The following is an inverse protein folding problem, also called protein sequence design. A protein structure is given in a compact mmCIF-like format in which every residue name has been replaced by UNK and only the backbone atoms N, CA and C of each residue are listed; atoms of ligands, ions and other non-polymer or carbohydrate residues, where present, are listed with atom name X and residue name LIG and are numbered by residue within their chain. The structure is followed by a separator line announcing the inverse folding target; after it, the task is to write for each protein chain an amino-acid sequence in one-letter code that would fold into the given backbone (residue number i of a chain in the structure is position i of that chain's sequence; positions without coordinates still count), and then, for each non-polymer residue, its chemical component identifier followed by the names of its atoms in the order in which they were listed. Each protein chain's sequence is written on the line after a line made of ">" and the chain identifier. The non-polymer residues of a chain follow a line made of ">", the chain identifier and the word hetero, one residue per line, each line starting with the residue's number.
data_IF_877023423287
#
_entry.id   IF_877023423287
#
_cell.length_a   1.000
_cell.length_b   1.000
_cell.length_c   1.000
_cell.angle_alpha   90.00
_cell.angle_beta   90.00
_cell.angle_gamma   90.00
#
_symmetry.space_group_name_H-M   'P 1'
#
loop_
_entity.id
_entity.type
_entity.pdbx_description
1 polymer ?
2 water ?
#
# COMPACT_ATOMS: atom_id res chain seq x y z
N UNK A 37 -2.73 10.64 17.24
CA UNK A 37 -1.84 9.48 17.29
C UNK A 37 -2.22 8.44 16.25
N UNK A 38 -1.22 8.01 15.48
CA UNK A 38 -1.44 7.04 14.41
C UNK A 38 -1.41 5.61 14.94
N UNK A 39 -2.30 4.77 14.42
CA UNK A 39 -2.43 3.39 14.88
C UNK A 39 -1.75 2.41 13.95
N UNK A 40 -1.07 1.44 14.54
CA UNK A 40 -0.37 0.44 13.75
C UNK A 40 -0.74 -0.97 14.17
N UNK A 41 -1.12 -1.79 13.19
CA UNK A 41 -1.42 -3.18 13.44
C UNK A 41 -0.19 -4.05 13.16
N UNK A 42 0.27 -4.77 14.16
CA UNK A 42 1.43 -5.64 13.96
C UNK A 42 0.99 -7.09 13.84
N UNK A 43 1.25 -7.68 12.69
CA UNK A 43 0.89 -9.07 12.45
C UNK A 43 2.15 -9.91 12.46
N UNK A 44 2.41 -10.51 13.61
CA UNK A 44 3.65 -11.21 13.88
C UNK A 44 3.37 -12.43 14.77
N UNK A 45 3.73 -13.61 14.31
CA UNK A 45 3.44 -14.82 15.09
C UNK A 45 4.52 -15.09 16.15
N UNK A 46 5.68 -14.49 15.97
CA UNK A 46 6.74 -14.59 16.98
C UNK A 46 6.51 -13.55 18.08
N UNK A 47 6.10 -14.02 19.25
CA UNK A 47 5.69 -13.12 20.32
C UNK A 47 6.80 -12.25 20.89
N UNK A 48 8.04 -12.73 20.86
CA UNK A 48 9.15 -11.93 21.34
C UNK A 48 9.38 -10.74 20.42
N UNK A 49 9.32 -11.00 19.11
CA UNK A 49 9.49 -9.93 18.13
C UNK A 49 8.33 -8.93 18.20
N UNK A 50 7.13 -9.45 18.40
CA UNK A 50 5.95 -8.59 18.52
C UNK A 50 6.13 -7.60 19.67
N UNK A 51 6.58 -8.10 20.82
CA UNK A 51 6.82 -7.25 21.98
C UNK A 51 7.86 -6.15 21.70
N UNK A 52 8.95 -6.53 21.05
CA UNK A 52 9.99 -5.57 20.73
C UNK A 52 9.46 -4.49 19.79
N UNK A 53 8.71 -4.92 18.77
CA UNK A 53 8.12 -3.99 17.82
C UNK A 53 7.17 -3.04 18.53
N UNK A 54 6.40 -3.58 19.47
CA UNK A 54 5.45 -2.79 20.23
C UNK A 54 6.17 -1.71 21.04
N UNK A 55 7.16 -2.12 21.82
CA UNK A 55 7.95 -1.19 22.62
C UNK A 55 8.54 -0.08 21.76
N UNK A 56 9.21 -0.48 20.69
CA UNK A 56 9.92 0.46 19.84
C UNK A 56 8.96 1.45 19.16
N UNK A 57 7.86 0.94 18.65
CA UNK A 57 6.88 1.78 17.97
C UNK A 57 6.09 2.65 18.95
N UNK A 58 5.71 2.08 20.08
CA UNK A 58 5.05 2.83 21.13
C UNK A 58 5.94 3.99 21.62
N UNK A 59 7.22 3.71 21.82
CA UNK A 59 8.17 4.73 22.27
C UNK A 59 8.25 5.89 21.28
N UNK A 60 7.79 5.65 20.05
CA UNK A 60 7.82 6.69 19.04
C UNK A 60 6.47 7.39 18.92
N UNK A 61 5.55 7.06 19.83
CA UNK A 61 4.26 7.73 19.89
C UNK A 61 3.16 7.13 19.04
N UNK A 62 3.28 5.84 18.70
CA UNK A 62 2.24 5.15 17.96
C UNK A 62 1.42 4.30 18.90
N UNK A 63 0.13 4.16 18.60
CA UNK A 63 -0.69 3.17 19.28
C UNK A 63 -0.52 1.87 18.51
N UNK A 64 -0.29 0.78 19.23
CA UNK A 64 0.02 -0.48 18.59
C UNK A 64 -0.92 -1.59 19.00
N UNK A 65 -1.42 -2.33 18.02
CA UNK A 65 -2.20 -3.53 18.30
C UNK A 65 -1.50 -4.75 17.71
N UNK A 66 -1.71 -5.89 18.34
CA UNK A 66 -1.01 -7.09 17.91
C UNK A 66 -1.94 -8.19 17.41
N UNK A 67 -1.51 -8.88 16.37
CA UNK A 67 -2.18 -10.08 15.86
C UNK A 67 -1.15 -11.19 15.72
N UNK A 68 -1.40 -12.31 16.38
CA UNK A 68 -0.41 -13.39 16.44
C UNK A 68 -0.53 -14.37 15.28
N UNK A 69 -1.51 -14.13 14.40
CA UNK A 69 -1.71 -15.03 13.27
C UNK A 69 -2.17 -14.27 12.03
N UNK A 70 -2.02 -14.91 10.88
CA UNK A 70 -2.48 -14.33 9.62
C UNK A 70 -3.97 -14.04 9.68
N UNK A 71 -4.72 -14.97 10.25
CA UNK A 71 -6.16 -14.86 10.34
C UNK A 71 -6.64 -13.75 11.26
N UNK A 72 -6.09 -13.71 12.47
CA UNK A 72 -6.37 -12.61 13.39
C UNK A 72 -6.03 -11.27 12.75
N UNK A 73 -4.96 -11.26 11.95
CA UNK A 73 -4.53 -10.05 11.26
C UNK A 73 -5.56 -9.55 10.29
N UNK A 74 -6.07 -10.45 9.45
CA UNK A 74 -7.08 -10.08 8.46
C UNK A 74 -8.30 -9.50 9.15
N UNK A 75 -8.67 -10.10 10.28
CA UNK A 75 -9.85 -9.67 11.01
C UNK A 75 -9.65 -8.30 11.65
N UNK A 76 -8.51 -8.10 12.29
CA UNK A 76 -8.22 -6.81 12.91
C UNK A 76 -8.06 -5.71 11.87
N UNK A 77 -7.43 -6.05 10.75
CA UNK A 77 -7.23 -5.09 9.67
C UNK A 77 -8.56 -4.51 9.22
N UNK A 78 -9.59 -5.36 9.21
CA UNK A 78 -10.90 -4.98 8.70
C UNK A 78 -11.76 -4.29 9.75
N UNK A 79 -11.36 -4.37 11.01
CA UNK A 79 -12.21 -3.87 12.09
C UNK A 79 -11.57 -2.80 12.97
N UNK A 80 -10.27 -2.92 13.22
CA UNK A 80 -9.59 -2.01 14.14
C UNK A 80 -9.29 -0.64 13.54
N UNK A 81 -9.50 -0.50 12.24
CA UNK A 81 -9.19 0.75 11.55
C UNK A 81 -7.77 1.19 11.85
N UNK A 82 -6.77 0.44 11.34
CA UNK A 82 -5.37 0.80 11.55
C UNK A 82 -4.92 1.80 10.49
N UNK A 83 -3.92 2.61 10.80
CA UNK A 83 -3.40 3.55 9.82
C UNK A 83 -2.33 2.88 8.97
N UNK A 84 -1.73 1.83 9.53
CA UNK A 84 -0.66 1.11 8.85
C UNK A 84 -0.60 -0.32 9.34
N UNK A 85 -0.23 -1.23 8.45
CA UNK A 85 -0.11 -2.63 8.81
C UNK A 85 1.33 -3.11 8.63
N UNK A 86 1.88 -3.71 9.68
CA UNK A 86 3.18 -4.37 9.60
C UNK A 86 2.94 -5.88 9.57
N UNK A 87 3.54 -6.54 8.58
CA UNK A 87 3.31 -7.96 8.38
C UNK A 87 4.64 -8.70 8.30
N UNK A 88 4.89 -9.61 9.24
CA UNK A 88 6.11 -10.40 9.22
C UNK A 88 5.83 -11.82 8.76
N UNK A 89 6.56 -12.25 7.74
CA UNK A 89 6.32 -13.53 7.09
C UNK A 89 6.67 -14.74 7.95
N UNK A 90 5.81 -15.75 7.93
CA UNK A 90 6.03 -16.98 8.67
C UNK A 90 5.37 -18.19 8.02
N UNK A 91 4.60 -17.94 6.96
CA UNK A 91 3.87 -19.00 6.27
C UNK A 91 4.62 -19.49 5.03
N UNK A 92 4.18 -20.63 4.47
CA UNK A 92 4.57 -20.96 3.10
C UNK A 92 4.05 -19.86 2.19
N UNK A 93 4.65 -19.69 1.01
CA UNK A 93 4.38 -18.50 0.20
C UNK A 93 3.07 -18.47 -0.57
N UNK A 94 2.46 -19.62 -0.80
CA UNK A 94 1.12 -19.63 -1.39
C UNK A 94 0.17 -18.93 -0.41
N UNK A 95 0.29 -19.30 0.86
CA UNK A 95 -0.50 -18.68 1.92
C UNK A 95 -0.05 -17.25 2.14
N UNK A 96 1.24 -17.06 2.39
CA UNK A 96 1.81 -15.74 2.64
C UNK A 96 1.41 -14.69 1.61
N UNK A 97 1.57 -15.05 0.33
CA UNK A 97 1.19 -14.16 -0.75
C UNK A 97 -0.30 -13.88 -0.71
N UNK A 98 -1.07 -14.89 -0.36
CA UNK A 98 -2.52 -14.77 -0.26
C UNK A 98 -2.88 -13.76 0.82
N UNK A 99 -2.13 -13.80 1.92
CA UNK A 99 -2.33 -12.88 3.04
C UNK A 99 -2.09 -11.43 2.61
N UNK A 100 -0.94 -11.19 2.01
CA UNK A 100 -0.61 -9.88 1.46
C UNK A 100 -1.70 -9.42 0.51
N UNK A 101 -2.12 -10.31 -0.37
CA UNK A 101 -3.17 -10.02 -1.34
C UNK A 101 -4.51 -9.72 -0.68
N UNK A 102 -4.85 -10.49 0.34
CA UNK A 102 -6.11 -10.27 1.04
C UNK A 102 -6.12 -8.95 1.81
N UNK A 103 -5.01 -8.65 2.50
CA UNK A 103 -4.88 -7.37 3.18
C UNK A 103 -4.91 -6.22 2.18
N UNK A 104 -4.36 -6.45 1.00
CA UNK A 104 -4.34 -5.42 -0.04
C UNK A 104 -5.74 -5.24 -0.66
N UNK A 105 -6.52 -6.32 -0.66
CA UNK A 105 -7.87 -6.34 -1.24
C UNK A 105 -8.69 -5.07 -1.01
N UNK A 106 -8.85 -4.28 -2.07
CA UNK A 106 -9.63 -3.04 -2.00
C UNK A 106 -9.44 -2.27 -0.69
N UNK A 107 -8.20 -2.16 -0.23
CA UNK A 107 -7.89 -1.42 0.98
C UNK A 107 -6.99 -0.23 0.67
N UNK A 108 -7.24 0.88 1.36
CA UNK A 108 -6.41 2.05 1.19
C UNK A 108 -5.26 2.08 2.19
N UNK A 109 -5.20 1.07 3.04
CA UNK A 109 -4.19 1.03 4.11
C UNK A 109 -2.80 0.63 3.60
N UNK A 110 -1.76 1.37 4.01
CA UNK A 110 -0.41 0.99 3.62
C UNK A 110 0.04 -0.27 4.35
N UNK A 111 0.82 -1.09 3.65
CA UNK A 111 1.30 -2.34 4.23
C UNK A 111 2.82 -2.41 4.08
N UNK A 112 3.49 -2.76 5.16
CA UNK A 112 4.92 -3.01 5.13
C UNK A 112 5.19 -4.45 5.53
N UNK A 113 5.96 -5.16 4.72
CA UNK A 113 6.21 -6.58 4.93
C UNK A 113 7.64 -6.86 5.35
N UNK A 114 7.81 -7.59 6.44
CA UNK A 114 9.14 -7.99 6.90
C UNK A 114 9.53 -9.33 6.29
N UNK A 115 10.70 -9.37 5.66
CA UNK A 115 11.18 -10.59 5.04
C UNK A 115 12.67 -10.80 5.32
N UNK A 116 13.09 -12.07 5.31
CA UNK A 116 14.49 -12.40 5.52
C UNK A 116 15.17 -12.67 4.17
N UNK A 117 14.37 -12.76 3.12
CA UNK A 117 14.90 -12.96 1.78
C UNK A 117 15.36 -11.64 1.17
N UNK A 118 16.68 -11.43 1.19
CA UNK A 118 17.26 -10.20 0.70
C UNK A 118 17.62 -10.31 -0.78
N UNK A 119 16.60 -10.39 -1.63
CA UNK A 119 16.82 -10.52 -3.06
C UNK A 119 15.95 -9.57 -3.88
N UNK A 120 16.36 -9.32 -5.12
CA UNK A 120 15.58 -8.52 -6.04
C UNK A 120 14.23 -9.19 -6.27
N UNK A 121 14.24 -10.51 -6.40
CA UNK A 121 13.03 -11.27 -6.64
C UNK A 121 12.00 -11.09 -5.51
N UNK A 122 12.46 -11.14 -4.28
CA UNK A 122 11.58 -10.98 -3.12
C UNK A 122 10.96 -9.58 -3.08
N UNK A 123 11.77 -8.57 -3.37
CA UNK A 123 11.29 -7.19 -3.35
C UNK A 123 10.24 -6.96 -4.44
N UNK A 124 10.50 -7.54 -5.61
CA UNK A 124 9.58 -7.43 -6.74
C UNK A 124 8.29 -8.19 -6.44
N UNK A 125 8.41 -9.33 -5.78
CA UNK A 125 7.23 -10.12 -5.44
C UNK A 125 6.28 -9.33 -4.52
N UNK A 126 6.83 -8.80 -3.44
CA UNK A 126 6.02 -8.15 -2.41
C UNK A 126 5.36 -6.85 -2.90
N UNK A 127 6.11 -6.03 -3.61
CA UNK A 127 5.56 -4.79 -4.15
C UNK A 127 4.53 -5.12 -5.21
N UNK A 128 4.78 -6.20 -5.95
CA UNK A 128 3.88 -6.65 -6.99
C UNK A 128 2.57 -7.15 -6.42
N UNK A 129 2.64 -7.77 -5.25
CA UNK A 129 1.45 -8.32 -4.60
C UNK A 129 0.66 -7.26 -3.83
N UNK A 130 1.22 -6.05 -3.73
CA UNK A 130 0.51 -4.96 -3.11
C UNK A 130 1.08 -4.41 -1.82
N UNK A 131 2.19 -4.96 -1.35
CA UNK A 131 2.89 -4.36 -0.22
C UNK A 131 3.39 -2.99 -0.68
N UNK A 132 3.25 -1.98 0.16
CA UNK A 132 3.73 -0.65 -0.18
C UNK A 132 5.23 -0.54 -0.01
N UNK A 133 5.77 -1.34 0.90
CA UNK A 133 7.20 -1.34 1.15
C UNK A 133 7.58 -2.63 1.86
N UNK A 134 8.85 -2.99 1.78
CA UNK A 134 9.36 -4.17 2.46
C UNK A 134 10.45 -3.71 3.42
N UNK A 135 10.76 -4.56 4.40
CA UNK A 135 11.89 -4.32 5.27
C UNK A 135 12.65 -5.63 5.45
N UNK A 136 13.95 -5.61 5.17
CA UNK A 136 14.75 -6.84 5.21
C UNK A 136 15.26 -7.14 6.61
N UNK A 137 14.99 -8.35 7.07
CA UNK A 137 15.50 -8.83 8.35
C UNK A 137 16.86 -9.47 8.15
N UNK A 138 17.80 -9.23 9.08
CA UNK A 138 17.60 -8.44 10.30
C UNK A 138 17.76 -6.95 10.02
N UNK A 139 17.17 -6.13 10.88
CA UNK A 139 17.26 -4.69 10.71
C UNK A 139 17.33 -4.00 12.07
N UNK A 140 17.70 -2.72 12.06
CA UNK A 140 17.74 -1.92 13.26
C UNK A 140 16.41 -1.20 13.45
N UNK A 141 15.99 -1.05 14.71
CA UNK A 141 14.75 -0.33 15.04
C UNK A 141 14.59 0.98 14.27
N UNK A 142 15.70 1.65 13.99
CA UNK A 142 15.65 2.93 13.26
C UNK A 142 15.28 2.76 11.79
N UNK A 143 15.72 1.67 11.18
CA UNK A 143 15.30 1.37 9.81
C UNK A 143 13.78 1.23 9.77
N UNK A 144 13.22 0.65 10.84
CA UNK A 144 11.79 0.44 10.93
C UNK A 144 11.02 1.75 11.10
N UNK A 145 11.48 2.58 12.04
CA UNK A 145 10.85 3.88 12.25
C UNK A 145 10.89 4.73 10.99
N UNK A 146 11.94 4.54 10.20
CA UNK A 146 12.12 5.31 8.97
C UNK A 146 11.12 4.90 7.89
N UNK A 147 11.02 3.60 7.62
CA UNK A 147 10.06 3.13 6.62
C UNK A 147 8.64 3.50 7.07
N UNK A 148 8.36 3.27 8.35
CA UNK A 148 7.04 3.60 8.90
C UNK A 148 6.72 5.07 8.70
N UNK A 149 7.71 5.94 8.94
CA UNK A 149 7.50 7.38 8.79
C UNK A 149 7.20 7.77 7.36
N UNK A 150 7.89 7.15 6.41
CA UNK A 150 7.62 7.40 5.01
C UNK A 150 6.14 7.16 4.70
N UNK A 151 5.62 6.02 5.18
CA UNK A 151 4.24 5.64 4.89
C UNK A 151 3.20 6.53 5.57
N UNK A 152 3.53 7.06 6.73
CA UNK A 152 2.55 7.81 7.52
C UNK A 152 2.71 9.33 7.44
N UNK A 153 3.60 9.79 6.57
CA UNK A 153 3.87 11.24 6.45
C UNK A 153 2.61 12.00 6.05
N UNK A 154 2.51 13.25 6.51
CA UNK A 154 1.36 14.10 6.21
C UNK A 154 1.13 14.29 4.71
N UNK A 155 -0.14 14.49 4.35
CA UNK A 155 -0.53 14.67 2.95
C UNK A 155 0.15 15.86 2.30
N UNK A 156 -0.37 16.26 1.13
CA UNK A 156 0.20 17.36 0.37
C UNK A 156 -0.86 18.27 -0.25
N UNK A 157 -0.94 18.25 -1.58
CA UNK A 157 -1.78 19.17 -2.33
C UNK A 157 -3.26 19.08 -1.97
N UNK A 158 -4.05 19.93 -2.63
CA UNK A 158 -5.50 19.93 -2.47
C UNK A 158 -6.09 18.83 -3.35
N UNK A 159 -7.41 18.75 -3.39
CA UNK A 159 -8.10 17.78 -4.24
C UNK A 159 -7.74 17.98 -5.71
N UNK A 160 -7.31 16.91 -6.36
CA UNK A 160 -7.01 16.96 -7.79
C UNK A 160 -8.24 16.52 -8.58
N UNK A 161 -8.39 17.07 -9.79
CA UNK A 161 -9.51 16.69 -10.63
C UNK A 161 -9.14 16.51 -12.09
N UNK A 162 -9.94 15.71 -12.77
CA UNK A 162 -9.93 15.65 -14.22
C UNK A 162 -11.31 15.15 -14.62
N UNK A 163 -12.12 16.06 -15.16
CA UNK A 163 -13.52 15.75 -15.42
C UNK A 163 -14.21 15.38 -14.13
N UNK A 164 -15.02 14.33 -14.14
CA UNK A 164 -15.71 13.90 -12.93
C UNK A 164 -14.90 12.85 -12.15
N UNK A 165 -13.58 12.91 -12.31
CA UNK A 165 -12.68 12.09 -11.49
C UNK A 165 -12.00 13.01 -10.49
N UNK A 166 -12.15 12.71 -9.20
CA UNK A 166 -11.58 13.56 -8.17
C UNK A 166 -10.74 12.77 -7.18
N UNK A 167 -9.56 13.31 -6.86
CA UNK A 167 -8.69 12.69 -5.87
C UNK A 167 -8.43 13.68 -4.73
N UNK A 168 -8.65 13.22 -3.50
CA UNK A 168 -8.28 13.99 -2.31
C UNK A 168 -7.10 13.31 -1.65
N UNK A 169 -5.90 13.88 -1.81
CA UNK A 169 -4.63 13.27 -1.44
C UNK A 169 -4.41 13.29 0.07
N UNK A 170 -5.51 13.27 0.82
CA UNK A 170 -5.46 13.35 2.27
C UNK A 170 -6.25 12.23 2.93
N UNK A 171 -7.54 12.14 2.61
CA UNK A 171 -8.34 11.01 3.02
C UNK A 171 -7.96 9.83 2.15
N UNK A 172 -7.00 10.05 1.25
CA UNK A 172 -6.65 9.09 0.23
C UNK A 172 -7.97 8.63 -0.37
N UNK A 173 -8.78 9.60 -0.75
CA UNK A 173 -10.12 9.34 -1.27
C UNK A 173 -10.25 9.74 -2.73
N UNK A 174 -10.93 8.90 -3.51
CA UNK A 174 -11.15 9.19 -4.91
C UNK A 174 -12.56 8.80 -5.36
N UNK A 175 -13.20 9.68 -6.12
CA UNK A 175 -14.50 9.39 -6.68
C UNK A 175 -14.51 9.59 -8.20
N UNK A 176 -15.37 8.83 -8.88
CA UNK A 176 -15.43 8.85 -10.33
C UNK A 176 -16.83 8.49 -10.74
N UNK A 177 -17.45 9.34 -11.55
CA UNK A 177 -18.83 9.14 -11.98
C UNK A 177 -19.76 9.03 -10.78
N UNK A 178 -19.49 9.83 -9.75
CA UNK A 178 -20.28 9.81 -8.53
C UNK A 178 -19.91 8.68 -7.57
N UNK A 179 -19.36 7.60 -8.11
CA UNK A 179 -19.06 6.41 -7.31
C UNK A 179 -17.70 6.48 -6.63
N UNK A 180 -17.69 6.44 -5.31
CA UNK A 180 -16.45 6.38 -4.55
C UNK A 180 -15.66 5.16 -5.00
N UNK A 181 -14.34 5.30 -5.04
CA UNK A 181 -13.47 4.28 -5.61
C UNK A 181 -12.39 3.86 -4.62
N UNK A 182 -12.18 2.56 -4.48
CA UNK A 182 -11.15 2.08 -3.56
C UNK A 182 -9.83 1.74 -4.24
N UNK A 183 -8.87 2.65 -4.12
CA UNK A 183 -7.53 2.44 -4.66
C UNK A 183 -6.54 2.08 -3.55
N UNK A 184 -5.54 1.29 -3.89
CA UNK A 184 -4.43 1.07 -2.98
C UNK A 184 -3.62 2.36 -2.95
N UNK A 185 -2.78 2.53 -1.93
CA UNK A 185 -1.96 3.75 -1.90
C UNK A 185 -1.15 3.96 -3.18
N UNK A 186 -0.60 2.89 -3.74
CA UNK A 186 0.25 3.01 -4.92
C UNK A 186 -0.58 3.32 -6.17
N UNK A 187 -1.77 2.73 -6.25
CA UNK A 187 -2.69 3.03 -7.34
C UNK A 187 -3.06 4.51 -7.29
N UNK A 188 -3.32 4.99 -6.08
CA UNK A 188 -3.74 6.36 -5.87
C UNK A 188 -2.62 7.30 -6.32
N UNK A 189 -1.42 7.04 -5.84
CA UNK A 189 -0.27 7.89 -6.15
C UNK A 189 0.06 7.89 -7.65
N UNK A 190 -0.12 6.75 -8.32
CA UNK A 190 0.08 6.68 -9.76
C UNK A 190 -0.96 7.52 -10.51
N UNK A 191 -2.22 7.34 -10.13
CA UNK A 191 -3.31 8.12 -10.73
C UNK A 191 -3.04 9.62 -10.56
N UNK A 192 -2.60 10.00 -9.36
CA UNK A 192 -2.31 11.39 -9.07
C UNK A 192 -1.15 11.91 -9.92
N UNK A 193 -0.16 11.05 -10.14
CA UNK A 193 1.00 11.45 -10.91
C UNK A 193 0.56 11.77 -12.34
N UNK A 194 -0.28 10.90 -12.91
CA UNK A 194 -0.73 11.06 -14.29
C UNK A 194 -1.60 12.29 -14.47
N UNK A 195 -2.45 12.55 -13.48
CA UNK A 195 -3.41 13.64 -13.55
C UNK A 195 -2.75 15.01 -13.38
N UNK A 196 -1.70 15.08 -12.57
CA UNK A 196 -0.99 16.34 -12.38
C UNK A 196 -0.36 16.83 -13.67
N UNK A 197 0.04 15.90 -14.53
CA UNK A 197 0.61 16.25 -15.84
C UNK A 197 -0.04 15.42 -16.94
N UNK A 198 -1.26 15.81 -17.32
CA UNK A 198 -2.16 15.03 -18.17
C UNK A 198 -1.56 14.74 -19.55
N UNK A 199 -0.80 15.68 -20.09
CA UNK A 199 -0.25 15.55 -21.42
C UNK A 199 1.06 14.81 -21.45
N UNK A 200 1.54 14.44 -20.26
CA UNK A 200 2.83 13.78 -20.16
C UNK A 200 2.73 12.25 -20.16
N UNK A 201 3.64 11.62 -20.88
CA UNK A 201 3.78 10.18 -20.83
C UNK A 201 5.04 9.83 -20.04
N UNK A 202 4.88 9.13 -18.92
CA UNK A 202 6.00 8.71 -18.10
C UNK A 202 6.50 7.34 -18.52
N UNK A 203 7.82 7.15 -18.46
CA UNK A 203 8.40 5.84 -18.75
C UNK A 203 8.18 4.93 -17.55
N UNK A 204 8.28 3.62 -17.79
CA UNK A 204 8.13 2.65 -16.72
C UNK A 204 9.10 2.94 -15.58
N UNK A 205 10.35 3.23 -15.96
CA UNK A 205 11.39 3.54 -14.98
C UNK A 205 11.06 4.83 -14.22
N UNK A 206 10.51 5.81 -14.93
CA UNK A 206 10.15 7.08 -14.29
C UNK A 206 9.09 6.89 -13.21
N UNK A 207 8.07 6.09 -13.52
CA UNK A 207 7.00 5.83 -12.56
C UNK A 207 7.52 4.96 -11.42
N UNK A 208 8.33 3.97 -11.76
CA UNK A 208 8.90 3.08 -10.76
C UNK A 208 9.73 3.85 -9.74
N UNK A 209 10.55 4.77 -10.25
CA UNK A 209 11.42 5.57 -9.39
C UNK A 209 10.64 6.58 -8.55
N UNK A 210 9.67 7.24 -9.17
CA UNK A 210 8.88 8.27 -8.48
C UNK A 210 7.93 7.69 -7.43
N UNK A 211 7.27 6.59 -7.77
CA UNK A 211 6.22 6.03 -6.92
C UNK A 211 6.75 5.19 -5.76
N UNK A 212 7.80 4.41 -6.01
CA UNK A 212 8.39 3.58 -4.96
C UNK A 212 9.69 4.18 -4.44
N UNK A 213 10.04 5.36 -4.94
CA UNK A 213 11.16 6.14 -4.41
C UNK A 213 12.42 5.32 -4.19
N UNK A 214 12.82 4.56 -5.22
CA UNK A 214 14.06 3.81 -5.18
C UNK A 214 13.92 2.37 -4.70
N UNK A 215 12.80 2.07 -4.06
CA UNK A 215 12.61 0.76 -3.42
C UNK A 215 12.33 -0.38 -4.40
N UNK A 216 11.87 -0.05 -5.60
CA UNK A 216 11.51 -1.07 -6.58
C UNK A 216 12.66 -1.33 -7.54
N UNK A 217 13.23 -2.54 -7.51
CA UNK A 217 14.28 -2.91 -8.46
C UNK A 217 13.78 -2.76 -9.90
N UNK A 218 14.65 -2.29 -10.79
CA UNK A 218 14.25 -2.00 -12.17
C UNK A 218 14.11 -3.26 -13.02
N UNK A 219 13.34 -3.14 -14.11
CA UNK A 219 13.18 -4.22 -15.07
C UNK A 219 12.01 -5.16 -14.82
N UNK A 220 11.18 -4.85 -13.82
CA UNK A 220 10.11 -5.74 -13.40
C UNK A 220 8.76 -5.42 -14.05
N UNK A 221 7.74 -6.17 -13.65
CA UNK A 221 6.38 -5.99 -14.15
C UNK A 221 5.47 -5.16 -13.23
N UNK A 222 6.01 -4.70 -12.11
CA UNK A 222 5.20 -4.12 -11.04
C UNK A 222 4.37 -2.92 -11.50
N UNK A 223 4.99 -2.02 -12.25
CA UNK A 223 4.27 -0.86 -12.75
C UNK A 223 3.14 -1.28 -13.67
N UNK A 224 3.44 -2.21 -14.57
CA UNK A 224 2.46 -2.69 -15.54
C UNK A 224 1.25 -3.29 -14.83
N UNK A 225 1.52 -4.08 -13.80
CA UNK A 225 0.47 -4.75 -13.04
C UNK A 225 -0.41 -3.72 -12.35
N UNK A 226 0.20 -2.65 -11.86
CA UNK A 226 -0.55 -1.58 -11.20
C UNK A 226 -1.39 -0.79 -12.20
N UNK A 227 -0.82 -0.53 -13.37
CA UNK A 227 -1.56 0.12 -14.45
C UNK A 227 -2.78 -0.72 -14.83
N UNK A 228 -2.57 -2.03 -15.00
CA UNK A 228 -3.66 -2.93 -15.37
C UNK A 228 -4.81 -2.85 -14.37
N UNK A 229 -4.47 -2.73 -13.09
CA UNK A 229 -5.50 -2.61 -12.05
C UNK A 229 -6.17 -1.24 -12.06
N UNK A 230 -5.40 -0.22 -12.39
CA UNK A 230 -5.93 1.14 -12.50
C UNK A 230 -6.94 1.19 -13.65
N UNK A 231 -6.56 0.64 -14.80
CA UNK A 231 -7.45 0.58 -15.94
C UNK A 231 -8.75 -0.15 -15.61
N UNK A 232 -8.63 -1.26 -14.89
CA UNK A 232 -9.79 -2.05 -14.52
C UNK A 232 -10.76 -1.29 -13.59
N UNK A 233 -10.19 -0.52 -12.67
CA UNK A 233 -11.03 0.23 -11.73
C UNK A 233 -11.61 1.50 -12.35
N UNK A 234 -11.00 1.99 -13.42
CA UNK A 234 -11.36 3.27 -14.02
C UNK A 234 -11.88 3.16 -15.44
N UNK A 235 -11.06 2.66 -16.35
CA UNK A 235 -11.39 2.63 -17.77
C UNK A 235 -12.88 2.45 -18.02
N UNK A 236 -13.41 3.29 -18.91
CA UNK A 236 -14.80 3.18 -19.30
C UNK A 236 -14.94 2.06 -20.32
N UNK A 237 -15.92 1.18 -20.10
CA UNK A 237 -16.30 0.23 -21.13
C UNK A 237 -16.58 1.05 -22.38
N UNK A 238 -16.55 0.42 -23.55
CA UNK A 238 -16.82 1.15 -24.77
C UNK A 238 -18.26 1.66 -24.76
N UNK A 239 -18.56 2.60 -25.64
CA UNK A 239 -19.92 3.08 -25.81
C UNK A 239 -20.26 4.29 -24.95
N UNK A 240 -20.72 5.34 -25.62
CA UNK A 240 -21.25 6.51 -24.94
C UNK A 240 -22.51 6.93 -25.68
N UNK A 241 -23.56 7.18 -24.92
CA UNK A 241 -24.80 7.72 -25.46
C UNK A 241 -25.42 8.65 -24.44
N UNK A 242 -26.44 9.39 -24.85
CA UNK A 242 -27.14 10.27 -23.94
C UNK A 242 -27.60 9.52 -22.69
N UNK A 243 -27.94 8.25 -22.86
CA UNK A 243 -28.55 7.47 -21.77
C UNK A 243 -27.57 6.63 -20.92
N UNK A 244 -26.40 6.31 -21.45
CA UNK A 244 -25.35 5.54 -20.74
C UNK A 244 -25.81 4.77 -19.47
N UNK A 245 -25.59 3.45 -19.47
CA UNK A 245 -26.16 2.59 -18.43
C UNK A 245 -25.33 2.45 -17.15
N UNK A 246 -24.01 2.46 -17.28
CA UNK A 246 -23.13 2.44 -16.10
C UNK A 246 -21.84 3.22 -16.35
#
# INVERSE_FOLDING_TARGET
>A
XGSSHHHHHHSSGENLYFEGSHXASXTGGQQXGRXNEQRILVIEDDHDIANVLRMDLTDAGYVVDHADSAMNGLIKAREDHPDLILLDLGLPDFDGGDVVQRLRKNSALPIIVLTARDTVEEKVRLLGLGADDYLIKPFHPDELLARVKVQLRQRTSESLSMGDLTLDPQKRLVTYKGEELRLSPKEFDILALLIRQPGRVYSRQEIGQEIWQGRLPEGSNVVDVHMANLRAKLRDLDGYGLLRTVRGV
#
